data_IF_210702321194
#
_entry.id   IF_210702321194
#
_cell.length_a   1.000
_cell.length_b   1.000
_cell.length_c   1.000
_cell.angle_alpha   90.00
_cell.angle_beta   90.00
_cell.angle_gamma   90.00
#
_symmetry.space_group_name_H-M   'P 1'
#
loop_
_entity.id
_entity.type
_entity.pdbx_description
1 polymer ?
#
# COMPACT_ATOMS: atom_id res chain seq x y z
N UNK A 1 20.35 -6.59 8.28
CA UNK A 1 19.76 -7.29 7.23
C UNK A 1 18.19 -7.24 7.56
N UNK A 2 17.31 -7.80 6.31
CA UNK A 2 16.26 -8.00 6.50
C UNK A 2 16.01 -9.46 6.98
N UNK A 3 14.79 -9.72 7.43
CA UNK A 3 14.36 -11.01 8.04
C UNK A 3 12.57 -11.16 7.17
N UNK A 4 12.03 -10.35 6.43
CA UNK A 4 11.02 -10.30 5.37
C UNK A 4 10.42 -11.42 5.32
N UNK A 5 11.17 -12.49 4.86
CA UNK A 5 10.46 -14.15 4.52
C UNK A 5 10.62 -14.83 5.56
N UNK A 6 9.37 -15.72 6.09
CA UNK A 6 9.74 -17.13 7.08
C UNK A 6 10.27 -18.00 6.64
N UNK A 7 9.95 -18.06 5.35
CA UNK A 7 10.85 -19.59 4.96
C UNK A 7 12.18 -19.39 5.00
N UNK A 8 12.47 -18.21 4.90
CA UNK A 8 13.91 -17.83 4.70
C UNK A 8 14.89 -18.27 6.08
N UNK A 9 13.69 -17.87 7.21
CA UNK A 9 13.94 -17.74 8.74
C UNK A 9 14.28 -19.67 8.87
N UNK A 10 12.82 -20.12 8.62
CA UNK A 10 12.94 -21.67 8.72
C UNK A 10 14.08 -22.35 8.01
N UNK A 11 13.98 -22.35 7.00
CA UNK A 11 15.27 -22.82 6.12
C UNK A 11 16.78 -22.83 6.60
N UNK A 12 16.63 -21.40 6.97
CA UNK A 12 18.33 -21.09 7.73
C UNK A 12 18.19 -21.38 9.21
N UNK A 13 16.90 -21.85 9.85
CA UNK A 13 16.95 -22.19 11.39
C UNK A 13 17.84 -21.00 12.32
N UNK A 14 17.15 -19.62 11.85
CA UNK A 14 17.13 -18.54 12.38
C UNK A 14 16.38 -19.01 13.81
N UNK A 15 17.11 -18.27 14.86
CA UNK A 15 16.71 -17.50 16.12
C UNK A 15 16.53 -16.81 16.94
N UNK A 16 16.30 -16.18 18.00
CA UNK A 16 16.40 -14.93 18.55
C UNK A 16 17.26 -15.31 19.42
N UNK A 17 18.38 -14.10 19.18
CA UNK A 17 19.91 -13.64 20.17
C UNK A 17 20.70 -14.61 19.09
N UNK A 18 20.68 -15.45 17.62
CA UNK A 18 22.15 -16.25 17.18
C UNK A 18 22.62 -15.22 16.93
N UNK A 19 24.33 -15.61 16.72
CA UNK A 19 24.70 -14.91 15.70
C UNK A 19 25.28 -15.66 14.38
N UNK A 20 25.21 -14.39 13.84
CA UNK A 20 24.77 -14.62 12.03
C UNK A 20 25.91 -14.37 11.26
N UNK A 21 26.63 -14.69 10.32
CA UNK A 21 27.21 -13.70 9.02
C UNK A 21 25.92 -13.26 8.25
N UNK A 22 26.25 -12.03 8.23
CA UNK A 22 26.10 -11.17 7.44
C UNK A 22 26.45 -10.72 5.94
N UNK A 23 26.19 -10.73 4.89
CA UNK A 23 27.29 -10.37 3.81
C UNK A 23 26.12 -9.16 2.54
N UNK A 24 27.43 -8.84 2.33
CA UNK A 24 26.79 -7.32 1.44
C UNK A 24 27.08 -7.55 -0.42
N UNK A 25 26.00 -7.57 -0.36
CA UNK A 25 26.18 -8.15 -2.49
C UNK A 25 26.29 -6.89 -2.99
N UNK A 26 26.75 -6.12 -3.17
CA UNK A 26 27.01 -4.47 -4.25
C UNK A 26 26.05 -3.44 -2.97
N UNK A 27 25.16 -2.81 -3.81
CA UNK A 27 24.44 -1.92 -3.22
C UNK A 27 23.21 -2.25 -2.78
N UNK A 28 23.41 -3.61 -2.51
CA UNK A 28 22.09 -4.50 -2.41
C UNK A 28 22.11 -4.45 -0.48
N UNK A 29 20.64 -4.46 -0.23
CA UNK A 29 20.15 -4.39 1.54
C UNK A 29 21.18 -6.29 1.90
N UNK A 30 22.04 -5.67 2.97
CA UNK A 30 22.85 -6.74 3.71
C UNK A 30 21.46 -7.93 3.79
N UNK A 31 21.94 -9.42 4.08
CA UNK A 31 21.27 -10.75 3.96
C UNK A 31 22.25 -11.17 4.98
N UNK A 32 21.46 -11.92 5.53
CA UNK A 32 21.70 -12.87 5.89
C UNK A 32 22.52 -14.55 5.46
N UNK A 33 23.65 -15.09 5.34
CA UNK A 33 23.89 -15.93 4.81
C UNK A 33 24.12 -17.04 5.46
N UNK A 34 24.31 -17.36 6.63
CA UNK A 34 24.55 -18.11 7.78
C UNK A 34 24.27 -17.97 9.53
N UNK A 35 23.96 -18.75 10.07
CA UNK A 35 23.93 -19.01 11.86
C UNK A 35 24.94 -19.65 12.31
N UNK A 36 25.57 -19.26 13.04
CA UNK A 36 27.02 -19.63 13.78
C UNK A 36 25.91 -20.80 15.17
N UNK A 37 25.40 -21.59 14.39
CA UNK A 37 25.09 -23.13 15.31
C UNK A 37 26.37 -23.13 16.82
N UNK A 38 27.16 -23.01 16.17
CA UNK A 38 28.18 -23.43 17.27
C UNK A 38 28.46 -21.96 18.28
N UNK A 39 27.68 -21.13 18.33
CA UNK A 39 27.91 -19.64 19.42
C UNK A 39 26.34 -19.54 19.64
N UNK A 40 25.58 -20.28 19.12
CA UNK A 40 23.91 -20.30 19.69
C UNK A 40 23.82 -20.15 21.23
N UNK A 41 23.54 -19.18 21.98
CA UNK A 41 23.07 -19.30 23.29
C UNK A 41 22.00 -20.36 23.41
N UNK A 42 22.15 -20.83 24.72
CA UNK A 42 21.07 -21.75 25.35
C UNK A 42 19.85 -21.44 25.58
N UNK A 43 18.51 -21.84 25.56
CA UNK A 43 17.48 -21.66 25.24
C UNK A 43 17.07 -20.46 24.35
N UNK A 44 17.21 -20.85 23.10
CA UNK A 44 17.05 -19.51 21.39
C UNK A 44 15.69 -20.24 21.45
N UNK A 45 14.80 -19.49 21.43
CA UNK A 45 13.06 -19.43 20.87
C UNK A 45 13.52 -19.48 19.38
N UNK A 46 12.25 -20.44 18.97
CA UNK A 46 12.35 -20.02 17.21
C UNK A 46 11.43 -18.78 17.13
N UNK A 47 11.54 -17.77 16.19
CA UNK A 47 10.96 -16.54 15.42
C UNK A 47 9.84 -17.04 14.47
N UNK A 48 8.40 -16.92 14.81
CA UNK A 48 7.34 -17.04 13.93
C UNK A 48 7.17 -15.58 13.64
N UNK A 49 6.58 -15.43 12.36
CA UNK A 49 5.79 -14.39 12.34
C UNK A 49 4.33 -14.07 12.56
N UNK A 50 3.92 -15.31 12.40
CA UNK A 50 2.34 -15.30 13.18
C UNK A 50 2.24 -14.84 14.94
N UNK A 51 3.43 -15.40 15.09
CA UNK A 51 3.51 -15.58 16.83
C UNK A 51 3.63 -14.22 17.13
N UNK A 52 4.21 -13.27 16.80
CA UNK A 52 4.79 -12.08 16.77
C UNK A 52 3.19 -11.07 17.65
N UNK A 53 3.45 -10.58 18.49
CA UNK A 53 2.70 -9.54 18.55
C UNK A 53 2.42 -8.12 18.22
N UNK A 54 1.18 -8.22 17.18
CA UNK A 54 1.82 -6.72 16.64
C UNK A 54 1.18 -5.50 17.58
N UNK A 55 1.76 -4.00 17.00
CA UNK A 55 1.22 -3.00 18.03
C UNK A 55 0.17 -2.77 17.90
N UNK A 56 -0.71 -2.57 16.73
CA UNK A 56 -1.85 -2.71 16.51
C UNK A 56 -3.05 -4.22 16.97
N UNK A 57 -3.62 -3.99 18.01
CA UNK A 57 -4.29 -5.32 18.46
C UNK A 57 -5.52 -5.64 17.29
N UNK A 58 -5.95 -4.75 16.55
CA UNK A 58 -6.72 -4.93 15.15
C UNK A 58 -6.21 -5.83 14.05
N UNK A 59 -4.83 -5.50 14.10
CA UNK A 59 -4.53 -6.97 13.02
C UNK A 59 -4.20 -7.68 13.17
N UNK A 60 -4.80 -8.80 11.93
CA UNK A 60 -5.01 -10.11 11.81
C UNK A 60 -3.90 -10.32 10.77
N UNK A 61 -2.71 -11.17 10.97
CA UNK A 61 -1.96 -11.33 10.03
C UNK A 61 -2.22 -13.07 9.43
N UNK A 62 -2.16 -13.03 8.34
CA UNK A 62 -2.34 -14.52 7.53
C UNK A 62 -1.36 -14.60 6.56
N UNK A 63 -0.77 -15.57 6.17
CA UNK A 63 -0.32 -15.61 4.72
C UNK A 63 -1.64 -16.46 3.87
N UNK A 64 -1.69 -16.11 2.76
CA UNK A 64 -2.23 -15.83 1.71
C UNK A 64 -1.76 -17.17 1.04
N UNK A 65 -2.06 -18.47 1.06
CA UNK A 65 -1.65 -19.51 0.20
C UNK A 65 -0.73 -18.95 -0.91
N UNK A 66 0.41 -19.55 -1.74
CA UNK A 66 1.18 -19.22 -2.63
C UNK A 66 1.78 -18.05 -2.67
N UNK A 67 1.67 -16.78 -1.52
CA UNK A 67 2.38 -16.09 -1.37
C UNK A 67 3.92 -16.36 0.02
N UNK A 68 4.50 -15.95 -0.40
CA UNK A 68 5.48 -15.73 1.00
C UNK A 68 5.35 -15.06 2.06
N UNK A 69 4.80 -13.63 1.43
CA UNK A 69 4.86 -12.53 2.40
C UNK A 69 2.93 -12.96 3.55
N UNK A 70 3.37 -12.56 4.81
CA UNK A 70 2.14 -12.12 5.85
C UNK A 70 1.24 -11.14 5.77
N UNK A 71 0.28 -11.14 5.33
CA UNK A 71 -0.82 -9.67 5.36
C UNK A 71 -1.18 -9.62 6.59
N UNK A 72 -2.18 -8.27 6.81
CA UNK A 72 -3.27 -8.18 7.34
C UNK A 72 -4.43 -8.62 6.73
N UNK A 73 -4.84 -9.48 6.92
CA UNK A 73 -6.47 -9.72 6.39
C UNK A 73 -7.14 -8.57 7.06
N UNK A 74 -7.21 -8.03 8.10
CA UNK A 74 -8.55 -7.34 8.60
C UNK A 74 -8.50 -6.30 7.73
N UNK A 75 -9.45 -5.63 7.36
CA UNK A 75 -9.82 -4.57 6.08
C UNK A 75 -10.23 -3.27 6.63
N UNK A 76 -10.50 -3.46 8.21
CA UNK A 76 -10.54 -2.41 9.13
C UNK A 76 -9.55 -1.88 10.32
N UNK A 77 -8.24 -2.78 9.86
CA UNK A 77 -7.08 -2.63 10.71
C UNK A 77 -6.24 -0.84 10.65
N UNK A 78 -6.31 -0.20 11.55
CA UNK A 78 -5.92 1.42 11.16
C UNK A 78 -4.57 1.16 10.42
N UNK A 79 -3.70 0.48 10.71
CA UNK A 79 -2.18 0.25 10.17
C UNK A 79 -2.62 0.19 8.81
N UNK A 80 -3.35 -1.01 8.78
CA UNK A 80 -3.46 -0.98 7.07
C UNK A 80 -4.33 0.01 5.85
N UNK A 81 -5.40 0.78 6.99
CA UNK A 81 -6.18 1.97 6.15
C UNK A 81 -5.05 3.22 6.09
N UNK A 82 -4.19 3.25 6.98
CA UNK A 82 -3.35 4.27 6.54
C UNK A 82 -2.06 4.01 6.04
N UNK A 83 -1.72 2.95 5.48
CA UNK A 83 -0.89 2.26 4.77
C UNK A 83 -1.59 2.48 3.40
N UNK A 84 -2.61 2.28 3.31
CA UNK A 84 -3.69 2.65 2.10
C UNK A 84 -2.99 3.88 1.55
N UNK A 85 -3.74 4.61 2.36
CA UNK A 85 -3.94 6.05 2.50
C UNK A 85 -2.36 6.64 2.17
N UNK A 86 -1.45 6.36 2.79
CA UNK A 86 0.19 6.53 2.46
C UNK A 86 0.24 6.69 0.99
N UNK A 87 -0.19 5.03 0.97
CA UNK A 87 0.51 4.59 -0.79
C UNK A 87 -0.30 5.80 -2.03
N UNK A 88 -1.85 6.08 -1.57
CA UNK A 88 -2.54 6.49 -2.48
C UNK A 88 -1.95 8.13 -2.74
N UNK A 89 -1.39 8.43 -1.17
CA UNK A 89 -0.83 10.54 -1.89
C UNK A 89 0.53 9.96 -2.12
N UNK A 90 1.12 9.08 -2.15
CA UNK A 90 2.71 8.82 -2.30
C UNK A 90 2.96 9.76 -3.93
N UNK A 91 4.25 9.50 -4.08
CA UNK A 91 4.77 10.59 -5.18
C UNK A 91 4.38 9.85 -6.93
N UNK A 92 4.70 8.60 -6.91
CA UNK A 92 4.26 7.66 -7.79
C UNK A 92 2.97 7.11 -8.46
N UNK A 93 1.86 7.67 -6.84
CA UNK A 93 0.43 7.63 -7.31
C UNK A 93 -0.06 8.98 -7.51
N UNK A 94 -0.65 9.58 -6.20
CA UNK A 94 -1.47 10.91 -6.39
C UNK A 94 -0.70 11.91 -6.54
N UNK A 95 0.53 11.50 -5.89
CA UNK A 95 1.90 12.96 -5.79
C UNK A 95 1.17 13.85 -4.97
N UNK A 96 0.69 13.67 -3.27
CA UNK A 96 0.39 14.56 -3.10
C UNK A 96 1.62 15.38 -2.00
N UNK A 97 1.93 16.68 -1.91
CA UNK A 97 3.13 16.70 -1.63
C UNK A 97 2.43 17.80 -0.03
N UNK A 98 3.39 16.62 0.71
CA UNK A 98 3.12 17.05 2.46
C UNK A 98 1.92 15.87 3.08
N UNK A 99 1.75 15.45 2.31
CA UNK A 99 0.69 14.53 3.03
C UNK A 99 1.32 12.92 3.01
N UNK A 100 3.23 13.13 4.05
CA UNK A 100 3.73 12.18 4.58
C UNK A 100 2.87 11.13 5.72
N UNK A 101 3.71 10.23 5.59
CA UNK A 101 2.83 9.11 7.10
C UNK A 101 2.72 10.16 8.49
N UNK A 102 3.44 11.26 8.69
CA UNK A 102 3.12 11.65 10.14
C UNK A 102 1.72 12.46 9.77
N UNK A 103 1.32 12.86 8.78
CA UNK A 103 0.14 13.97 8.51
C UNK A 103 -0.63 13.20 7.95
N UNK A 104 -0.63 12.07 7.61
CA UNK A 104 -1.65 11.04 7.14
C UNK A 104 -2.15 10.28 8.60
N UNK A 105 -1.09 10.07 9.35
CA UNK A 105 -1.46 9.77 10.71
C UNK A 105 -2.07 10.53 11.93
N UNK A 106 -2.06 12.23 11.55
CA UNK A 106 -2.43 13.06 12.40
C UNK A 106 -3.98 13.35 11.84
N UNK A 107 -4.13 13.26 11.02
CA UNK A 107 -5.31 13.44 9.75
C UNK A 107 -6.52 11.95 10.63
N UNK A 108 -5.82 11.14 10.27
CA UNK A 108 -6.68 10.13 10.65
C UNK A 108 -7.38 9.62 11.89
N UNK A 109 -6.26 10.19 12.43
CA UNK A 109 -6.22 10.05 14.37
C UNK A 109 -7.64 11.15 14.73
N UNK A 110 -7.63 12.49 13.83
CA UNK A 110 -8.62 13.52 14.13
C UNK A 110 -9.92 13.03 13.55
N UNK A 111 -10.20 12.01 12.59
CA UNK A 111 -11.42 11.12 11.78
C UNK A 111 -11.91 12.53 10.89
N UNK A 112 -10.48 13.19 10.25
CA UNK A 112 -10.57 13.85 9.15
C UNK A 112 -10.14 13.17 7.76
N UNK A 113 -10.01 11.65 7.91
CA UNK A 113 -8.94 11.23 6.46
C UNK A 113 -9.30 9.02 7.05
N UNK A 114 -10.31 8.82 6.40
CA UNK A 114 -10.74 7.43 6.41
C UNK A 114 -10.69 6.61 5.45
N UNK A 115 -11.06 7.63 4.52
CA UNK A 115 -10.58 6.65 2.87
C UNK A 115 -10.24 7.88 1.54
N UNK A 116 -9.72 7.48 0.61
CA UNK A 116 -9.56 7.89 -0.36
C UNK A 116 -10.19 9.59 -1.04
N UNK A 117 -11.72 9.85 -1.20
CA UNK A 117 -12.03 10.72 -0.76
C UNK A 117 -12.18 11.68 -0.15
N UNK A 118 -11.71 11.12 1.36
CA UNK A 118 -11.71 12.12 2.44
C UNK A 118 -10.69 13.62 2.06
N UNK A 119 -9.62 13.14 1.57
CA UNK A 119 -8.62 14.17 1.52
C UNK A 119 -9.08 14.97 0.04
N UNK A 120 -10.37 15.20 -0.55
CA UNK A 120 -10.74 15.74 -1.01
C UNK A 120 -11.95 16.73 -0.38
N UNK A 121 -12.12 16.40 0.48
CA UNK A 121 -12.57 17.23 1.40
C UNK A 121 -12.32 18.09 2.27
N UNK A 122 -10.86 17.51 2.72
CA UNK A 122 -10.05 18.49 3.70
C UNK A 122 -10.01 19.91 3.56
N UNK A 123 -10.36 20.79 4.26
CA UNK A 123 -10.52 22.38 4.33
C UNK A 123 -9.35 23.17 5.04
N UNK A 124 -9.01 23.98 4.56
CA UNK A 124 -8.29 24.78 5.32
C UNK A 124 -8.61 25.14 6.93
N UNK A 125 -9.75 25.28 7.62
CA UNK A 125 -9.88 25.41 8.44
C UNK A 125 -9.85 23.82 9.38
N UNK A 126 -9.78 23.00 8.53
CA UNK A 126 -9.65 21.19 9.61
C UNK A 126 -8.12 21.42 9.80
N UNK A 127 -6.96 21.91 9.05
CA UNK A 127 -6.03 21.78 9.17
C UNK A 127 -5.32 22.69 10.01
N UNK A 128 -5.33 23.94 10.14
CA UNK A 128 -4.95 24.84 11.05
C UNK A 128 -5.34 24.93 12.61
N UNK A 129 -6.23 24.20 12.77
CA UNK A 129 -6.57 23.42 14.47
C UNK A 129 -5.70 22.15 14.33
N UNK A 130 -4.48 21.73 13.55
CA UNK A 130 -3.80 20.41 13.82
C UNK A 130 -2.51 21.00 14.03
N UNK A 131 -1.98 20.41 15.08
CA UNK A 131 -0.61 20.28 15.73
C UNK A 131 0.47 20.70 14.81
N UNK A 132 1.70 21.54 14.31
CA UNK A 132 2.57 21.74 13.20
C UNK A 132 1.90 22.36 12.24
N UNK A 133 0.61 22.38 11.96
CA UNK A 133 0.31 23.40 10.67
C UNK A 133 0.36 24.91 11.53
N UNK A 134 0.51 25.47 10.46
CA UNK A 134 0.56 26.90 10.01
C UNK A 134 -0.01 27.74 9.17
N UNK A 135 -0.05 28.72 8.77
CA UNK A 135 -1.30 28.79 7.67
C UNK A 135 -0.62 28.60 6.47
N UNK A 136 1.05 28.81 6.09
CA UNK A 136 2.19 28.43 4.93
C UNK A 136 1.94 26.56 4.93
N UNK A 137 1.54 26.06 5.16
CA UNK A 137 2.02 24.77 5.62
C UNK A 137 0.29 24.12 5.00
N UNK A 138 -0.59 24.62 5.91
CA UNK A 138 -2.36 24.20 5.55
C UNK A 138 -2.53 24.58 3.83
N UNK A 139 -2.31 26.14 3.41
CA UNK A 139 -2.51 26.46 2.52
C UNK A 139 -1.33 25.45 1.20
N UNK A 140 -0.11 25.29 1.11
CA UNK A 140 0.32 24.26 0.73
C UNK A 140 -0.01 22.91 0.60
N UNK A 141 -0.65 22.43 1.55
CA UNK A 141 -1.54 21.02 1.76
C UNK A 141 -2.83 21.18 0.76
N UNK A 142 -3.29 22.18 0.91
CA UNK A 142 -4.98 22.25 0.22
C UNK A 142 -4.30 22.50 -1.28
N UNK A 143 -3.33 23.28 -1.55
CA UNK A 143 -2.98 23.38 -3.17
C UNK A 143 -2.28 21.57 -3.67
N UNK A 144 -1.62 21.63 -3.05
CA UNK A 144 -0.92 19.98 -3.39
C UNK A 144 -2.14 18.79 -3.86
N UNK A 145 -3.20 19.27 -2.94
CA UNK A 145 -4.23 18.21 -2.71
C UNK A 145 -5.16 18.63 -4.23
N UNK A 146 -5.39 19.72 -4.65
CA UNK A 146 -5.98 20.62 -5.67
C UNK A 146 -5.26 19.88 -6.83
N UNK A 147 -4.10 20.59 -6.49
CA UNK A 147 -3.20 19.82 -8.34
C UNK A 147 -3.24 18.59 -8.77
N UNK A 148 -3.17 17.53 -7.76
CA UNK A 148 -3.60 16.01 -7.22
C UNK A 148 -4.85 15.78 -8.52
N UNK A 149 -5.82 16.70 -8.37
CA UNK A 149 -7.20 16.36 -8.73
C UNK A 149 -6.79 16.09 -10.39
N UNK A 150 -5.90 16.58 -11.10
CA UNK A 150 -5.13 16.46 -12.35
C UNK A 150 -4.21 15.24 -12.70
N UNK A 151 -4.92 14.20 -13.01
CA UNK A 151 -3.76 12.98 -13.12
C UNK A 151 -4.34 11.96 -14.03
N UNK A 152 -2.78 11.09 -14.18
CA UNK A 152 -3.00 10.59 -15.71
C UNK A 152 -3.63 9.11 -14.73
N UNK A 153 -4.35 7.92 -15.91
CA UNK A 153 -4.87 6.48 -15.54
C UNK A 153 -3.61 5.85 -14.99
N UNK A 154 -2.60 5.45 -15.47
CA UNK A 154 -1.82 4.72 -14.45
C UNK A 154 -1.25 5.27 -13.23
N UNK A 155 -1.52 6.00 -12.76
CA UNK A 155 -1.41 6.71 -11.57
C UNK A 155 -2.18 6.42 -10.67
N UNK A 156 -3.44 6.78 -11.06
CA UNK A 156 -4.95 7.01 -10.20
C UNK A 156 -4.84 5.01 -10.05
N UNK A 157 -4.80 4.39 -11.32
CA UNK A 157 -5.18 2.84 -11.02
C UNK A 157 -4.14 2.57 -9.98
N UNK A 158 -2.81 2.64 -10.20
CA UNK A 158 -1.72 2.21 -9.48
C UNK A 158 -1.98 2.79 -7.79
N UNK A 159 -2.65 4.22 -7.37
CA UNK A 159 -2.86 4.63 -6.43
C UNK A 159 -4.09 3.91 -5.29
N UNK A 160 -4.57 3.51 -6.03
CA UNK A 160 -6.10 2.86 -6.17
C UNK A 160 -5.18 1.35 -4.71
N UNK A 161 -4.35 1.00 -4.90
CA UNK A 161 -3.26 -0.34 -4.31
C UNK A 161 -3.99 -1.47 -4.33
N UNK A 162 -4.52 -1.95 -5.52
CA UNK A 162 -5.03 -3.22 -5.72
C UNK A 162 -4.00 -4.37 -5.88
N UNK A 163 -3.96 -5.21 -5.02
CA UNK A 163 -3.10 -6.37 -4.99
C UNK A 163 -2.68 -6.58 -6.72
N UNK A 164 -1.26 -6.50 -6.90
CA UNK A 164 -0.28 -7.00 -8.00
C UNK A 164 -0.34 -5.97 -8.92
N UNK A 165 -1.24 -4.91 -8.73
CA UNK A 165 -1.06 -3.95 -9.94
C UNK A 165 -0.21 -2.88 -9.56
N UNK A 166 0.80 -3.07 -9.87
CA UNK A 166 1.94 -1.96 -10.07
C UNK A 166 2.02 -1.41 -10.96
N UNK A 167 3.31 0.18 -10.98
CA UNK A 167 3.10 1.67 -11.60
C UNK A 167 3.25 0.87 -13.57
N UNK A 168 3.88 -0.63 -13.68
CA UNK A 168 3.79 -1.72 -15.07
C UNK A 168 2.51 -1.66 -15.56
N UNK A 169 1.66 -2.53 -14.74
CA UNK A 169 0.81 -3.25 -14.84
C UNK A 169 -0.50 -1.75 -15.31
N UNK A 170 -0.54 -0.88 -14.47
CA UNK A 170 -1.26 0.54 -14.17
C UNK A 170 -0.96 0.79 -15.64
N UNK A 171 0.50 0.76 -16.40
CA UNK A 171 0.29 1.80 -17.67
C UNK A 171 -0.17 0.49 -18.67
N UNK A 172 0.20 -1.16 -18.60
CA UNK A 172 -0.54 -1.66 -19.57
C UNK A 172 -2.12 -1.58 -19.57
N UNK A 173 -2.60 -1.59 -18.70
CA UNK A 173 -4.18 -1.20 -18.36
C UNK A 173 -4.64 -0.11 -19.06
N UNK A 174 -3.88 0.96 -19.09
CA UNK A 174 -3.87 2.61 -19.66
C UNK A 174 -3.88 2.63 -21.18
N UNK A 175 -2.75 1.43 -21.41
CA UNK A 175 -2.87 1.69 -23.31
C UNK A 175 -3.86 0.65 -23.71
N UNK A 176 -4.55 -0.81 -22.72
CA UNK A 176 -5.78 -1.66 -23.50
C UNK A 176 -7.03 -0.30 -23.01
N UNK A 177 -7.04 0.25 -22.09
CA UNK A 177 -8.63 0.97 -21.61
C UNK A 177 -8.62 2.16 -22.29
N UNK A 178 -7.86 2.89 -22.69
CA UNK A 178 -7.31 4.30 -23.42
C UNK A 178 -7.52 5.23 -22.50
N UNK A 179 -7.16 5.60 -20.83
CA UNK A 179 -7.60 5.87 -20.26
C UNK A 179 -8.81 5.79 -19.75
N UNK A 180 -9.75 4.94 -19.98
CA UNK A 180 -11.50 4.76 -19.70
C UNK A 180 -11.25 4.00 -18.29
N UNK A 181 -11.54 4.33 -16.78
CA UNK A 181 -12.07 3.74 -16.16
C UNK A 181 -13.29 2.94 -16.40
N UNK A 182 -14.55 3.27 -16.67
CA UNK A 182 -15.63 2.46 -17.79
C UNK A 182 -14.93 1.25 -18.84
N UNK A 183 -14.25 1.37 -19.36
CA UNK A 183 -13.98 0.39 -20.25
C UNK A 183 -12.87 -0.77 -19.23
N UNK A 184 -12.23 -0.31 -18.15
CA UNK A 184 -11.71 -1.33 -17.10
C UNK A 184 -12.58 -1.92 -16.55
N UNK A 185 -13.61 -1.11 -15.72
CA UNK A 185 -14.74 -1.86 -14.83
C UNK A 185 -15.47 -3.11 -15.80
N UNK A 186 -15.82 -2.30 -16.95
CA UNK A 186 -16.24 -3.51 -18.01
C UNK A 186 -15.80 -4.79 -18.71
N UNK A 187 -14.09 -4.89 -18.56
CA UNK A 187 -13.76 -5.97 -18.93
C UNK A 187 -14.02 -7.35 -17.96
N UNK A 188 -14.00 -8.58 -18.48
CA UNK A 188 -13.98 -9.77 -18.11
C UNK A 188 -12.45 -9.97 -17.50
N UNK A 189 -12.12 -11.03 -16.57
CA UNK A 189 -11.21 -11.83 -16.36
C UNK A 189 -10.20 -12.24 -17.53
N UNK A 190 -11.09 -13.00 -18.31
CA UNK A 190 -10.94 -13.67 -19.66
C UNK A 190 -10.04 -13.12 -20.35
N UNK A 191 -11.08 -11.51 -20.88
CA UNK A 191 -10.60 -10.27 -21.40
C UNK A 191 -9.17 -9.71 -21.33
N UNK A 192 -9.07 -9.66 -19.84
CA UNK A 192 -7.94 -8.85 -19.16
C UNK A 192 -6.78 -9.98 -19.50
N UNK A 193 -6.95 -11.35 -19.28
CA UNK A 193 -5.75 -12.19 -19.63
C UNK A 193 -4.95 -11.91 -20.76
N UNK A 194 -5.86 -11.98 -21.99
CA UNK A 194 -5.64 -11.87 -23.25
C UNK A 194 -4.86 -10.59 -23.11
N UNK A 195 -4.60 -9.58 -22.50
CA UNK A 195 -3.93 -8.65 -22.71
C UNK A 195 -2.43 -8.96 -22.45
N UNK A 196 -1.22 -8.76 -23.20
CA UNK A 196 0.13 -9.08 -23.33
C UNK A 196 0.41 -8.18 -21.72
N UNK A 197 0.88 -9.36 -20.92
CA UNK A 197 1.74 -8.69 -19.35
C UNK A 197 0.27 -8.49 -18.42
N UNK A 198 -0.41 -9.21 -18.56
CA UNK A 198 -1.92 -9.24 -17.47
C UNK A 198 -1.96 -10.80 -17.43
N UNK A 199 -1.39 -11.39 -15.77
CA UNK A 199 -1.81 -12.66 -15.65
C UNK A 199 -3.13 -12.74 -14.82
N UNK A 200 -3.78 -14.16 -14.95
CA UNK A 200 -5.23 -14.69 -14.23
C UNK A 200 -5.09 -13.78 -12.46
N UNK A 201 -4.15 -13.93 -12.31
CA UNK A 201 -4.15 -13.37 -10.70
C UNK A 201 -4.43 -12.07 -10.37
N UNK A 202 -3.62 -10.83 -11.38
CA UNK A 202 -3.71 -9.42 -11.39
C UNK A 202 -5.46 -9.25 -12.19
N UNK A 203 -5.83 -9.85 -13.13
CA UNK A 203 -6.97 -10.14 -13.64
C UNK A 203 -8.01 -10.28 -12.70
N UNK A 204 -7.86 -11.20 -11.75
CA UNK A 204 -9.01 -11.61 -10.63
C UNK A 204 -8.79 -10.23 -9.52
N UNK A 205 -7.67 -9.71 -9.25
CA UNK A 205 -7.83 -8.62 -8.13
C UNK A 205 -8.23 -7.54 -8.70
N UNK A 206 -7.84 -7.34 -10.16
CA UNK A 206 -8.65 -5.81 -10.78
C UNK A 206 -10.04 -6.12 -10.49
N UNK A 207 -10.63 -7.02 -11.03
CA UNK A 207 -12.13 -7.52 -11.26
C UNK A 207 -12.70 -7.33 -9.20
N UNK A 208 -12.41 -8.25 -8.64
CA UNK A 208 -12.68 -8.21 -7.42
C UNK A 208 -12.35 -6.91 -6.42
N UNK A 209 -11.39 -6.13 -7.02
CA UNK A 209 -11.11 -4.87 -6.61
C UNK A 209 -12.82 -3.99 -6.70
N UNK A 210 -12.87 -3.91 -8.20
CA UNK A 210 -14.35 -2.89 -9.09
C UNK A 210 -15.91 -3.85 -8.41
N UNK A 211 -15.55 -4.84 -8.30
CA UNK A 211 -17.20 -6.01 -7.79
C UNK A 211 -17.05 -5.29 -6.51
N UNK A 212 -15.93 -4.90 -5.57
CA UNK A 212 -16.95 -4.81 -4.24
C UNK A 212 -17.32 -2.89 -4.41
N UNK A 213 -18.34 -3.17 -3.66
CA UNK A 213 -19.51 -1.82 -3.85
C UNK A 213 -19.12 -1.04 -3.17
N UNK A 214 -17.78 -0.95 -1.83
CA UNK A 214 -17.32 -0.21 -1.11
C UNK A 214 -16.30 0.72 -2.01
N UNK A 215 -15.43 -0.15 -2.36
CA UNK A 215 -14.33 0.44 -3.60
C UNK A 215 -14.96 1.27 -4.36
N UNK A 216 -15.75 0.71 -5.34
CA UNK A 216 -16.43 1.42 -6.24
C UNK A 216 -17.09 2.58 -5.75
N UNK A 217 -18.14 2.72 -5.20
CA UNK A 217 -18.29 3.93 -4.41
C UNK A 217 -17.27 5.15 -4.23
N UNK A 218 -16.22 4.39 -3.46
CA UNK A 218 -15.00 5.28 -3.19
C UNK A 218 -14.54 6.00 -4.22
N UNK A 219 -14.15 5.50 -5.20
CA UNK A 219 -13.71 6.04 -7.34
C UNK A 219 -14.28 6.73 -7.03
N UNK A 220 -16.17 6.25 -7.53
CA UNK A 220 -17.01 7.20 -7.59
C UNK A 220 -17.01 8.62 -7.06
N UNK A 221 -17.07 8.59 -6.02
CA UNK A 221 -17.20 9.69 -4.42
C UNK A 221 -15.91 10.84 -5.28
N UNK A 222 -14.31 9.67 -5.65
CA UNK A 222 -12.95 10.71 -5.70
C UNK A 222 -13.52 11.54 -7.00
N UNK A 223 -14.10 10.86 -8.06
CA UNK A 223 -14.15 11.47 -9.53
C UNK A 223 -15.73 12.46 -9.53
N UNK A 224 -16.69 12.22 -8.43
CA UNK A 224 -17.20 13.44 -7.59
C UNK A 224 -16.89 14.93 -6.95
N UNK A 225 -15.71 14.39 -6.96
CA UNK A 225 -14.81 15.44 -5.89
C UNK A 225 -13.68 16.46 -7.18
N UNK A 226 -13.73 16.18 -7.72
CA UNK A 226 -12.96 16.46 -9.14
C UNK A 226 -12.08 16.17 -9.60
N UNK A 227 -11.23 14.54 -8.95
CA UNK A 227 -10.31 14.15 -10.08
C UNK A 227 -10.98 13.96 -11.41
N UNK A 228 -9.77 14.46 -12.21
CA UNK A 228 -9.94 14.34 -13.51
C UNK A 228 -8.96 13.27 -14.22
N UNK A 229 -9.12 12.45 -14.80
CA UNK A 229 -8.23 11.32 -15.57
C UNK A 229 -7.39 12.03 -17.32
N UNK A 230 -6.47 12.02 -17.37
CA UNK A 230 -6.14 13.30 -18.28
C UNK A 230 -4.86 11.55 -19.20
#
# INVERSE_FOLDING_TARGET
ATLHNQDEIDRKDIRINDFVLIERSGDVIPKITQVLKNKRPQNTQKFSISDYKWPDPDCKIERIEGEAAYRCINPNCKSRVMGILEHFCSKNAMNIEGMGPQIVKQLFEADLLNSFDDIYKIKYEDLINLDRFKNKSAMNLIDSINQSKKTTFPRFLFGLGIPNVGQHISKIMDKYCNSSLEKLTELTVEEMVEIDGIGEIVAIAVKDYFNDNNNKNIVERCLQLGIEII
#
